data_IF_566553701608
#
_entry.id   IF_566553701608
#
_cell.length_a   1.000
_cell.length_b   1.000
_cell.length_c   1.000
_cell.angle_alpha   90.00
_cell.angle_beta   90.00
_cell.angle_gamma   90.00
#
_symmetry.space_group_name_H-M   'P 1'
#
loop_
_entity.id
_entity.type
_entity.pdbx_description
1 polymer ?
#
# COMPACT_ATOMS: atom_id res chain seq x y z
N UNK A 1 -9.74 -13.37 16.58
CA UNK A 1 -10.21 -14.54 17.92
C UNK A 1 -8.89 -15.32 18.61
N UNK A 2 -8.68 -14.33 19.47
CA UNK A 2 -7.77 -14.46 20.03
C UNK A 2 -7.88 -13.89 21.91
N UNK A 3 -8.41 -12.89 21.83
CA UNK A 3 -8.92 -12.01 22.99
C UNK A 3 -9.33 -12.79 23.68
N UNK A 4 -10.57 -13.83 23.08
CA UNK A 4 -11.60 -14.68 24.46
C UNK A 4 -10.62 -15.43 25.50
N UNK A 5 -9.47 -16.06 24.95
CA UNK A 5 -8.79 -17.51 25.97
C UNK A 5 -8.06 -16.87 26.87
N UNK A 6 -8.15 -15.59 27.13
CA UNK A 6 -7.08 -15.16 28.49
C UNK A 6 -5.34 -15.94 27.96
N UNK A 7 -5.21 -15.49 27.00
CA UNK A 7 -3.86 -16.11 26.79
C UNK A 7 -2.84 -15.02 26.97
N UNK A 8 -1.99 -15.21 27.21
CA UNK A 8 -0.48 -13.61 27.58
C UNK A 8 -0.64 -13.20 26.36
N UNK A 9 -0.67 -12.09 25.87
CA UNK A 9 -0.91 -11.60 24.59
C UNK A 9 0.39 -11.63 24.18
N UNK A 10 1.27 -12.85 23.13
CA UNK A 10 2.02 -13.16 22.56
C UNK A 10 2.67 -12.00 21.16
N UNK A 11 1.67 -10.98 20.62
CA UNK A 11 1.57 -10.35 19.50
C UNK A 11 1.68 -8.76 20.05
N UNK A 12 1.66 -8.25 21.18
CA UNK A 12 2.01 -7.44 21.72
C UNK A 12 3.34 -6.44 21.16
N UNK A 13 4.39 -7.03 20.96
CA UNK A 13 6.01 -6.72 20.12
C UNK A 13 5.83 -6.31 18.95
N UNK A 14 4.84 -6.83 17.99
CA UNK A 14 4.46 -6.52 16.74
C UNK A 14 3.47 -5.30 15.99
N UNK A 15 3.89 -4.50 14.93
CA UNK A 15 3.44 -3.50 14.48
C UNK A 15 2.98 -3.95 13.32
N UNK A 16 1.17 -4.67 12.67
CA UNK A 16 1.05 -4.93 11.50
C UNK A 16 1.17 -3.59 10.71
N UNK A 17 1.78 -3.44 9.76
CA UNK A 17 1.72 -2.58 8.14
C UNK A 17 0.83 -3.12 7.52
N UNK A 18 -0.29 -2.39 7.34
CA UNK A 18 -1.58 -2.50 6.19
C UNK A 18 -0.87 -2.66 5.08
N UNK A 19 -0.84 -3.62 3.93
CA UNK A 19 -0.35 -3.97 2.68
C UNK A 19 -1.47 -4.41 2.21
N UNK A 20 -1.84 -3.91 0.93
CA UNK A 20 -3.08 -3.80 -0.31
C UNK A 20 -2.21 -4.54 -1.28
N UNK A 21 -1.97 -5.72 -0.49
CA UNK A 21 -1.30 -7.22 -1.86
C UNK A 21 -2.19 -7.22 -2.98
N UNK A 22 -3.60 -7.63 -2.67
CA UNK A 22 -4.67 -7.78 -3.62
C UNK A 22 -4.63 -6.76 -4.81
N UNK A 23 -4.78 -5.61 -4.49
CA UNK A 23 -4.92 -4.19 -5.53
C UNK A 23 -3.25 -4.46 -6.31
N UNK A 24 -1.71 -4.88 -5.89
CA UNK A 24 -0.89 -4.14 -6.58
C UNK A 24 -0.50 -5.58 -7.06
N UNK A 25 -0.93 -7.14 -6.92
CA UNK A 25 -0.60 -8.50 -7.78
C UNK A 25 -1.92 -8.49 -8.76
N UNK A 26 -3.16 -7.71 -8.46
CA UNK A 26 -3.80 -7.33 -9.88
C UNK A 26 -3.37 -6.63 -10.71
N UNK A 27 -2.71 -4.92 -10.80
CA UNK A 27 -1.99 -4.59 -11.05
C UNK A 27 -0.89 -4.98 -12.11
N UNK A 28 -0.15 -5.94 -11.59
CA UNK A 28 1.08 -6.85 -12.19
C UNK A 28 0.35 -7.69 -13.07
N UNK A 29 -0.16 -8.65 -12.50
CA UNK A 29 -1.48 -9.68 -13.18
C UNK A 29 -1.47 -8.96 -14.47
N UNK A 30 -2.32 -7.87 -14.90
CA UNK A 30 -2.56 -7.27 -15.87
C UNK A 30 -1.94 -6.88 -16.91
N UNK A 31 -0.66 -7.12 -16.59
CA UNK A 31 -0.02 -6.39 -18.05
C UNK A 31 0.48 -8.26 -18.51
N UNK A 32 0.06 -9.48 -17.87
CA UNK A 32 0.60 -10.80 -18.34
C UNK A 32 -0.63 -11.31 -18.75
N UNK A 33 -1.99 -11.49 -17.68
CA UNK A 33 -2.81 -11.83 -18.10
C UNK A 33 -4.29 -11.03 -17.44
N UNK A 34 -4.19 -10.03 -18.70
CA UNK A 34 -5.51 -9.09 -18.58
C UNK A 34 -7.21 -9.62 -18.82
N UNK A 35 -7.02 -10.83 -19.27
CA UNK A 35 -8.39 -11.32 -19.66
C UNK A 35 -8.72 -11.62 -17.96
N UNK A 36 -8.50 -12.01 -16.53
CA UNK A 36 -8.17 -12.77 -15.59
C UNK A 36 -8.42 -11.31 -14.67
N UNK A 37 -7.88 -10.21 -15.10
CA UNK A 37 -8.01 -8.99 -14.43
C UNK A 37 -9.01 -7.88 -14.75
N UNK A 38 -9.83 -8.17 -16.14
CA UNK A 38 -10.62 -7.46 -16.82
C UNK A 38 -11.95 -7.32 -15.80
N UNK A 39 -12.30 -7.23 -14.91
CA UNK A 39 -13.43 -7.45 -14.38
C UNK A 39 -12.70 -6.33 -12.44
N UNK A 40 -11.36 -6.28 -12.17
CA UNK A 40 -10.89 -5.58 -11.11
C UNK A 40 -10.42 -4.72 -11.19
N UNK A 41 -11.79 -3.77 -11.34
CA UNK A 41 -11.43 -2.28 -11.01
C UNK A 41 -10.28 -1.44 -10.22
N UNK A 42 -9.12 -1.11 -10.31
CA UNK A 42 -8.68 -0.85 -9.05
C UNK A 42 -9.29 0.56 -8.70
N UNK A 43 -9.35 0.46 -7.03
CA UNK A 43 -10.05 1.95 -6.20
C UNK A 43 -9.29 2.88 -6.33
N UNK A 44 -9.99 4.02 -7.19
CA UNK A 44 -9.28 5.20 -7.16
C UNK A 44 -9.71 6.00 -6.36
N UNK A 45 -8.80 6.81 -5.27
CA UNK A 45 -9.34 8.07 -4.95
C UNK A 45 -9.26 9.05 -5.55
N UNK A 46 -9.99 10.23 -6.14
CA UNK A 46 -9.72 11.25 -6.95
C UNK A 46 -9.87 12.37 -5.95
N UNK A 47 -7.91 12.59 -6.45
CA UNK A 47 -7.82 14.68 -5.54
C UNK A 47 -7.20 15.41 -6.48
N UNK A 48 -8.20 16.86 -5.98
CA UNK A 48 -7.51 17.71 -6.99
C UNK A 48 -6.40 18.47 -6.61
N UNK A 49 -5.48 18.76 -7.03
CA UNK A 49 -3.97 18.86 -6.95
C UNK A 49 -3.96 20.02 -8.16
N UNK A 50 -3.24 21.79 -7.77
CA UNK A 50 -2.86 22.22 -8.83
C UNK A 50 -3.79 22.56 -9.61
N UNK A 51 -4.82 22.51 -9.85
CA UNK A 51 -5.71 22.43 -10.89
C UNK A 51 -6.18 21.75 -11.44
N UNK A 52 -5.02 20.31 -11.08
CA UNK A 52 -5.69 18.91 -12.04
C UNK A 52 -5.94 18.12 -10.97
N UNK A 53 -6.62 17.32 -11.99
CA UNK A 53 -7.61 15.99 -11.27
C UNK A 53 -6.58 14.75 -11.49
N UNK A 54 -6.35 14.16 -10.18
CA UNK A 54 -5.27 13.15 -10.28
C UNK A 54 -6.45 12.17 -9.46
N UNK A 55 -5.92 10.30 -10.18
CA UNK A 55 -6.51 9.74 -9.19
C UNK A 55 -5.17 8.79 -8.31
N UNK A 56 -5.67 8.47 -7.31
CA UNK A 56 -4.50 7.65 -6.05
C UNK A 56 -5.08 6.17 -5.97
N UNK A 57 -4.38 5.51 -6.59
CA UNK A 57 -4.49 3.93 -5.71
C UNK A 57 -3.77 3.66 -4.35
N UNK A 58 -3.80 2.49 -3.66
CA UNK A 58 -3.04 1.57 -2.74
C UNK A 58 -1.90 1.42 -2.89
N UNK A 59 -1.81 1.07 -4.45
CA UNK A 59 -1.08 0.27 -4.67
C UNK A 59 0.46 1.38 -5.08
N UNK A 60 -0.14 2.60 -5.72
CA UNK A 60 1.00 3.47 -6.25
C UNK A 60 1.87 3.86 -5.00
N UNK A 61 1.86 3.94 -3.25
CA UNK A 61 2.75 3.62 -2.24
C UNK A 61 4.36 2.81 -3.12
N UNK A 62 3.58 1.50 -3.09
CA UNK A 62 4.85 0.88 -3.78
C UNK A 62 5.24 0.44 -4.93
N UNK A 63 4.61 1.08 -5.91
CA UNK A 63 4.84 1.29 -7.72
C UNK A 63 5.90 2.30 -7.87
N UNK A 64 5.46 3.63 -7.00
CA UNK A 64 6.27 4.55 -7.49
C UNK A 64 7.70 5.18 -6.43
N UNK A 65 7.95 4.10 -5.69
CA UNK A 65 8.67 4.20 -4.65
C UNK A 65 10.14 5.08 -4.86
N UNK A 66 10.79 5.44 -3.80
CA UNK A 66 12.04 6.31 -4.13
C UNK A 66 12.97 5.23 -4.80
N UNK A 67 14.37 5.92 -5.52
CA UNK A 67 15.14 4.81 -6.32
C UNK A 67 15.78 4.64 -5.18
N UNK A 68 16.46 5.57 -4.27
CA UNK A 68 17.08 5.19 -3.25
C UNK A 68 16.66 3.75 -2.35
N UNK A 69 15.35 3.07 -2.29
CA UNK A 69 14.89 2.16 -1.95
C UNK A 69 14.46 0.70 -3.07
N UNK A 70 15.32 1.35 -4.06
CA UNK A 70 15.02 0.07 -4.91
C UNK A 70 16.13 -1.36 -4.74
N UNK A 71 16.53 -1.30 -4.02
CA UNK A 71 17.66 -2.28 -3.85
C UNK A 71 16.68 -3.32 -2.50
N UNK A 72 16.08 -2.73 -1.79
CA UNK A 72 14.93 -3.25 -1.02
C UNK A 72 13.84 -4.12 -2.03
N UNK A 73 13.82 -5.31 -1.78
CA UNK A 73 12.29 -5.98 -1.66
C UNK A 73 11.04 -5.33 -1.19
N UNK A 74 9.63 -5.31 -1.87
CA UNK A 74 8.94 -4.80 -1.47
C UNK A 74 8.32 -5.31 -0.22
N UNK A 75 8.81 -6.75 0.54
CA UNK A 75 8.25 -7.14 1.86
C UNK A 75 9.55 -6.42 2.85
N UNK A 76 10.68 -6.21 2.64
CA UNK A 76 11.56 -5.63 3.21
C UNK A 76 11.37 -3.95 3.28
N UNK A 77 10.63 -3.51 2.22
CA UNK A 77 10.34 -2.05 2.27
C UNK A 77 9.31 -2.01 3.32
N UNK A 78 8.20 -2.49 2.90
CA UNK A 78 6.97 -2.29 3.83
C UNK A 78 7.35 -2.61 5.18
N UNK A 79 8.48 -3.26 5.78
CA UNK A 79 8.51 -3.68 7.41
C UNK A 79 9.33 -2.89 7.55
N UNK A 80 10.30 -2.53 6.90
CA UNK A 80 11.53 -1.19 7.56
C UNK A 80 11.31 0.13 7.66
N UNK A 81 10.43 0.28 6.56
CA UNK A 81 9.54 1.60 6.53
C UNK A 81 8.20 2.31 6.67
N UNK A 82 7.95 3.38 7.30
CA UNK A 82 6.62 3.97 8.30
C UNK A 82 6.53 4.95 7.32
N UNK A 83 5.32 5.09 6.72
CA UNK A 83 4.27 6.11 6.18
C UNK A 83 4.40 7.00 7.21
N UNK A 84 4.91 8.05 6.90
CA UNK A 84 4.81 9.64 8.02
C UNK A 84 3.75 10.28 7.11
N UNK A 85 2.70 11.22 7.91
CA UNK A 85 1.91 12.04 7.05
C UNK A 85 2.98 13.16 7.42
N UNK A 86 2.85 13.55 6.56
CA UNK A 86 3.52 15.35 6.15
C UNK A 86 2.59 16.43 6.59
N UNK A 87 2.72 16.73 7.79
CA UNK A 87 2.00 18.33 7.73
C UNK A 87 2.15 19.08 6.67
N UNK A 88 1.16 19.73 5.48
CA UNK A 88 1.65 20.69 5.24
C UNK A 88 2.06 22.00 5.70
N UNK A 89 3.43 22.47 5.21
CA UNK A 89 3.41 23.62 5.71
C UNK A 89 2.17 24.57 5.61
N UNK A 90 1.92 25.03 5.82
CA UNK A 90 0.98 26.76 6.45
C UNK A 90 1.72 27.65 5.41
N UNK A 91 2.01 27.44 4.05
CA UNK A 91 2.16 28.69 3.57
C UNK A 91 1.31 30.21 3.78
#
# INVERSE_FOLDING_TARGET
>A
TVYLLKNPDHYTSYVFVPFYWHTFVTEACSVYHPQDTATAQPRLVLIKQHGKLVGLSSSFDYTHRPIEHEDYNLYDWIQRFQRVSKRKKKQ
#
